data_IF_563304088330
#
_entry.id   IF_563304088330
#
_cell.length_a   1.000
_cell.length_b   1.000
_cell.length_c   1.000
_cell.angle_alpha   90.00
_cell.angle_beta   90.00
_cell.angle_gamma   90.00
#
_symmetry.space_group_name_H-M   'P 1'
#
loop_
_entity.id
_entity.type
_entity.pdbx_description
1 polymer ?
#
# COMPACT_ATOMS: atom_id res chain seq x y z
N UNK A 1 17.71 -1.26 25.26
CA UNK A 1 19.22 -0.76 24.19
C UNK A 1 18.48 -0.93 23.18
N UNK A 2 17.55 0.05 22.70
CA UNK A 2 16.42 0.47 21.18
C UNK A 2 17.62 1.33 20.42
N UNK A 3 17.10 1.82 19.42
CA UNK A 3 17.79 3.10 18.71
C UNK A 3 17.72 4.38 19.20
N UNK A 4 17.01 4.37 20.18
CA UNK A 4 16.74 5.30 21.37
C UNK A 4 17.82 6.06 21.81
N UNK A 5 18.96 4.73 22.65
CA UNK A 5 19.69 4.72 23.64
C UNK A 5 21.39 5.70 22.68
N UNK A 6 21.12 5.05 21.44
CA UNK A 6 22.79 4.92 20.71
C UNK A 6 22.56 6.26 19.68
N UNK A 7 21.19 7.26 19.57
CA UNK A 7 21.36 7.95 18.68
C UNK A 7 21.98 9.28 19.83
N UNK A 8 21.34 9.09 21.23
CA UNK A 8 21.65 9.57 22.47
C UNK A 8 22.78 9.34 23.18
N UNK A 9 23.42 8.42 23.02
CA UNK A 9 24.47 8.15 24.23
C UNK A 9 25.65 7.93 23.53
N UNK A 10 25.65 7.49 21.73
CA UNK A 10 26.54 8.22 21.05
C UNK A 10 26.33 9.17 20.23
N UNK A 11 27.41 10.42 19.67
CA UNK A 11 27.07 11.15 18.91
C UNK A 11 28.04 10.64 17.76
N UNK A 12 27.26 9.74 17.06
CA UNK A 12 26.75 9.29 16.20
C UNK A 12 26.62 10.18 15.04
N UNK A 13 27.60 10.81 14.65
CA UNK A 13 27.12 12.05 13.29
C UNK A 13 27.01 11.39 12.46
N UNK A 14 25.74 11.10 11.74
CA UNK A 14 24.83 10.87 10.94
C UNK A 14 25.49 11.74 9.80
N UNK A 15 26.22 13.08 10.09
CA UNK A 15 26.85 13.89 8.82
C UNK A 15 27.66 12.98 8.25
N UNK A 16 28.79 12.23 8.98
CA UNK A 16 29.72 11.79 8.06
C UNK A 16 29.31 10.52 7.36
N UNK A 17 27.72 9.96 7.17
CA UNK A 17 27.85 8.27 6.58
C UNK A 17 27.28 9.19 5.83
N UNK A 18 27.78 8.46 3.93
CA UNK A 18 27.14 9.04 3.19
C UNK A 18 25.80 8.35 2.58
N UNK A 19 25.06 7.74 2.77
CA UNK A 19 24.06 7.30 2.92
C UNK A 19 22.86 7.97 3.97
N UNK A 20 22.89 8.01 4.90
CA UNK A 20 22.29 8.91 6.34
C UNK A 20 22.82 10.24 6.01
N UNK A 21 23.00 10.50 5.51
CA UNK A 21 23.54 12.59 5.35
C UNK A 21 22.25 13.10 4.07
N UNK A 22 22.19 11.71 3.15
CA UNK A 22 21.54 12.56 2.01
C UNK A 22 19.93 12.59 2.11
N UNK A 23 19.74 11.78 4.05
CA UNK A 23 18.18 11.67 4.19
C UNK A 23 17.62 12.11 5.15
N UNK A 24 16.73 13.26 4.26
CA UNK A 24 16.01 13.90 5.58
C UNK A 24 15.15 13.28 6.61
N UNK A 25 15.36 13.35 7.68
CA UNK A 25 14.55 13.26 9.45
C UNK A 25 15.01 11.78 9.51
N UNK A 26 16.32 11.62 8.76
CA UNK A 26 16.67 9.93 9.19
C UNK A 26 16.53 9.58 10.58
N UNK A 27 16.66 10.17 11.76
CA UNK A 27 16.59 9.64 13.00
C UNK A 27 15.28 9.77 13.58
N UNK A 28 14.54 10.11 12.91
CA UNK A 28 12.73 9.86 13.19
C UNK A 28 12.55 8.50 12.35
N UNK A 29 12.64 8.15 10.87
CA UNK A 29 12.60 7.57 10.13
C UNK A 29 13.06 6.21 10.94
N UNK A 30 14.16 6.36 11.78
CA UNK A 30 14.53 5.03 12.55
C UNK A 30 13.94 4.92 13.72
N UNK A 31 13.83 5.79 14.25
CA UNK A 31 12.74 5.75 15.25
C UNK A 31 11.69 5.21 15.53
N UNK A 32 10.98 5.88 14.32
CA UNK A 32 9.55 5.20 13.96
C UNK A 32 9.53 3.41 13.37
N UNK A 33 10.71 3.22 12.74
CA UNK A 33 10.50 2.29 12.01
C UNK A 33 10.77 0.18 13.61
N UNK A 34 11.68 1.28 14.32
CA UNK A 34 12.14 0.71 15.63
C UNK A 34 10.70 0.43 16.17
N UNK A 35 9.80 1.42 16.33
CA UNK A 35 9.11 1.10 17.20
C UNK A 35 7.56 0.01 16.83
N UNK A 36 7.78 0.68 15.38
CA UNK A 36 6.69 -0.23 14.25
C UNK A 36 7.11 -2.30 14.37
N UNK A 37 8.58 -2.20 14.38
CA UNK A 37 8.90 -3.68 14.45
C UNK A 37 8.28 -4.14 15.96
N UNK A 38 8.63 -3.05 16.92
CA UNK A 38 8.52 -3.63 18.25
C UNK A 38 6.78 -3.79 18.85
N UNK A 39 6.00 -3.42 17.67
CA UNK A 39 4.43 -2.99 17.58
C UNK A 39 3.87 -4.31 17.10
N UNK A 40 5.01 -5.10 15.99
CA UNK A 40 4.31 -6.48 15.58
C UNK A 40 4.55 -7.66 16.38
N UNK A 41 3.34 -8.38 17.01
CA UNK A 41 3.72 -9.54 17.58
C UNK A 41 4.57 -10.16 16.98
N UNK A 42 4.32 -10.72 15.89
CA UNK A 42 5.44 -11.75 15.22
C UNK A 42 6.80 -11.48 15.44
N UNK A 43 6.94 -10.62 14.91
CA UNK A 43 8.41 -10.08 15.07
C UNK A 43 8.65 -9.66 16.57
N UNK A 44 8.16 -9.01 17.91
CA UNK A 44 8.53 -8.81 18.84
C UNK A 44 8.49 -10.11 19.82
N UNK A 45 8.05 -11.06 19.47
CA UNK A 45 8.13 -12.16 20.15
C UNK A 45 8.87 -13.57 19.16
N UNK A 46 9.31 -12.75 18.32
CA UNK A 46 9.93 -13.98 17.19
C UNK A 46 9.52 -15.11 17.52
N UNK A 47 8.13 -14.97 16.15
CA UNK A 47 7.54 -16.16 16.21
C UNK A 47 7.39 -16.28 14.39
N UNK A 48 8.21 -16.45 13.84
CA UNK A 48 8.40 -16.89 12.50
C UNK A 48 7.35 -17.62 12.02
N UNK A 49 6.71 -18.57 13.26
CA UNK A 49 5.23 -19.60 12.58
C UNK A 49 4.29 -18.85 13.14
N UNK A 50 4.16 -18.14 13.39
CA UNK A 50 3.19 -17.05 13.25
C UNK A 50 2.22 -16.87 12.24
N UNK A 51 0.73 -16.41 12.19
CA UNK A 51 0.52 -16.86 10.51
C UNK A 51 0.41 -15.65 9.92
N UNK A 52 0.54 -14.49 10.73
CA UNK A 52 0.66 -12.65 10.52
C UNK A 52 2.25 -12.76 10.07
N UNK A 53 3.09 -13.55 10.64
CA UNK A 53 4.61 -12.77 10.25
C UNK A 53 4.88 -13.07 8.62
N UNK A 54 4.62 -13.49 7.90
CA UNK A 54 4.83 -12.88 6.47
C UNK A 54 4.41 -12.30 5.72
N UNK A 55 2.68 -11.26 6.87
CA UNK A 55 2.34 -10.11 6.34
C UNK A 55 2.64 -9.09 7.02
N UNK A 56 3.15 -9.16 8.77
CA UNK A 56 4.16 -8.48 9.18
C UNK A 56 5.65 -7.41 8.34
N UNK A 57 6.17 -8.53 7.82
CA UNK A 57 7.67 -8.37 7.58
C UNK A 57 7.05 -7.68 5.98
N UNK A 58 6.02 -8.34 5.16
CA UNK A 58 5.71 -7.27 3.90
C UNK A 58 5.49 -6.45 4.11
N UNK A 59 4.75 -5.71 5.46
CA UNK A 59 4.46 -4.26 5.66
C UNK A 59 5.46 -3.60 6.24
N UNK A 60 6.65 -3.76 6.91
CA UNK A 60 7.51 -3.91 7.49
C UNK A 60 8.92 -3.05 6.51
N UNK A 61 8.87 -3.79 4.91
CA UNK A 61 9.41 -3.88 3.96
C UNK A 61 8.89 -2.84 3.31
N UNK A 62 7.43 -2.64 2.96
CA UNK A 62 6.35 -1.47 2.51
C UNK A 62 6.97 -0.19 2.98
N UNK A 63 6.65 -0.19 4.32
CA UNK A 63 6.54 1.00 5.21
C UNK A 63 8.28 2.06 5.34
N UNK A 64 8.80 0.97 4.67
CA UNK A 64 10.34 1.60 5.11
C UNK A 64 10.66 2.02 3.36
N UNK A 65 10.69 1.83 2.58
CA UNK A 65 10.46 1.77 1.28
C UNK A 65 9.37 2.82 0.87
N UNK A 66 8.22 3.14 1.47
CA UNK A 66 7.59 3.83 1.56
C UNK A 66 7.66 5.61 2.13
N UNK A 67 8.90 5.50 3.39
CA UNK A 67 9.84 6.62 3.91
C UNK A 67 10.39 7.26 3.59
N UNK A 68 11.11 6.27 2.55
CA UNK A 68 12.71 6.69 2.41
C UNK A 68 12.83 7.21 0.53
N UNK A 69 11.71 6.57 0.01
CA UNK A 69 11.80 6.61 -1.89
C UNK A 69 10.26 7.30 -1.77
N UNK A 70 9.70 8.34 -0.96
CA UNK A 70 8.50 8.96 -1.09
C UNK A 70 8.46 9.60 -2.88
N UNK A 71 7.38 9.68 -3.32
CA UNK A 71 6.90 10.22 -4.68
C UNK A 71 8.10 11.82 -4.94
N UNK A 72 8.47 13.02 -3.90
CA UNK A 72 8.80 13.90 -3.76
C UNK A 72 10.12 14.17 -3.63
N UNK A 73 11.42 12.90 -3.73
CA UNK A 73 12.66 13.06 -3.71
C UNK A 73 13.01 12.33 -5.23
N UNK A 74 12.81 13.61 -6.18
CA UNK A 74 13.69 13.39 -6.99
C UNK A 74 15.29 13.63 -6.90
N UNK A 75 15.68 12.47 -7.14
CA UNK A 75 17.15 12.30 -7.50
C UNK A 75 17.94 10.83 -6.82
N UNK A 76 17.81 10.67 -5.43
CA UNK A 76 18.65 9.61 -4.97
C UNK A 76 17.87 8.18 -4.06
N UNK A 77 17.76 7.35 -5.39
CA UNK A 77 17.10 6.18 -4.85
C UNK A 77 17.89 5.60 -3.83
N UNK A 78 17.41 5.59 -2.52
CA UNK A 78 17.93 5.85 -1.42
C UNK A 78 17.61 3.95 -1.54
N UNK A 79 18.91 2.73 -1.69
CA UNK A 79 18.49 1.34 -1.05
C UNK A 79 17.93 0.85 0.33
N UNK A 80 17.37 0.54 0.63
CA UNK A 80 16.23 0.18 1.72
C UNK A 80 17.15 -0.90 2.40
N UNK A 81 18.31 -2.01 1.60
CA UNK A 81 18.22 -3.01 2.03
C UNK A 81 19.80 -2.43 2.70
N UNK A 82 20.12 -1.47 2.14
CA UNK A 82 21.86 -0.82 2.61
C UNK A 82 21.30 -0.07 4.11
N UNK A 83 20.08 0.61 4.13
CA UNK A 83 19.91 1.77 5.37
C UNK A 83 19.40 0.50 5.90
N UNK A 84 18.98 -0.89 5.99
CA UNK A 84 18.68 -1.71 6.88
C UNK A 84 19.65 -2.26 7.54
N UNK A 85 20.57 -2.36 6.71
CA UNK A 85 21.70 -2.89 7.07
C UNK A 85 22.82 -2.48 8.15
N UNK A 86 22.68 -0.70 7.78
CA UNK A 86 23.52 -0.07 8.87
C UNK A 86 22.37 0.07 10.04
N UNK A 87 21.19 0.50 9.45
CA UNK A 87 20.56 0.52 11.16
C UNK A 87 20.89 -0.69 12.06
N UNK A 88 20.98 -2.18 11.34
CA UNK A 88 21.57 -3.16 12.47
C UNK A 88 23.04 -3.24 12.88
N UNK A 89 23.93 -2.84 12.14
CA UNK A 89 25.14 -2.29 12.63
C UNK A 89 25.09 -1.46 14.05
N UNK A 90 24.34 -0.20 13.20
CA UNK A 90 24.37 0.96 14.61
C UNK A 90 23.67 0.44 15.89
N UNK A 91 22.35 0.17 15.61
CA UNK A 91 21.64 -0.61 16.74
C UNK A 91 21.40 -2.06 17.04
N UNK A 92 22.77 -2.51 17.22
CA UNK A 92 23.01 -4.73 17.27
C UNK A 92 21.99 -5.46 17.92
N UNK A 93 20.70 -4.33 18.74
CA UNK A 93 19.58 -5.18 19.44
C UNK A 93 18.46 -5.14 18.84
N UNK A 94 18.26 -4.57 17.44
CA UNK A 94 17.26 -3.99 16.38
C UNK A 94 17.71 -5.41 15.45
N UNK A 95 16.36 -6.09 15.61
CA UNK A 95 16.36 -7.50 14.80
C UNK A 95 17.48 -8.14 15.25
N UNK A 96 17.93 -8.73 16.26
CA UNK A 96 18.81 -9.23 16.75
C UNK A 96 19.28 -10.80 16.09
N UNK A 97 17.19 -11.09 16.07
CA UNK A 97 17.31 -12.72 15.56
C UNK A 97 16.92 -12.54 13.78
N UNK A 98 17.63 -11.27 13.36
CA UNK A 98 17.65 -11.38 11.48
C UNK A 98 16.18 -11.46 11.23
N UNK A 99 15.18 -11.71 11.76
CA UNK A 99 13.69 -12.30 11.12
C UNK A 99 13.27 -11.16 9.83
N UNK A 100 14.10 -9.84 10.14
CA UNK A 100 13.86 -8.87 8.38
C UNK A 100 15.04 -9.06 7.25
N UNK A 101 16.45 -9.85 7.67
CA UNK A 101 17.25 -9.96 6.92
C UNK A 101 16.96 -9.94 5.38
N UNK A 102 16.23 -11.49 5.32
CA UNK A 102 15.76 -11.71 3.84
C UNK A 102 14.55 -11.04 3.40
N UNK A 103 13.62 -9.94 4.67
CA UNK A 103 12.94 -9.58 3.93
C UNK A 103 12.80 -8.66 3.37
N UNK A 104 13.59 -7.28 4.07
CA UNK A 104 13.75 -5.83 3.74
C UNK A 104 14.41 -6.17 2.17
N UNK A 105 13.98 -5.45 1.63
CA UNK A 105 14.36 -5.45 -0.61
C UNK A 105 13.79 -4.12 -1.16
N UNK A 106 14.42 -3.46 -1.93
CA UNK A 106 14.34 -2.10 -2.53
C UNK A 106 12.84 -2.67 -3.42
N UNK A 107 11.71 -1.80 -3.26
CA UNK A 107 10.49 -2.16 -4.36
C UNK A 107 10.90 -0.71 -5.35
N UNK A 108 10.33 -1.72 -6.53
CA UNK A 108 10.52 -0.76 -7.59
C UNK A 108 9.56 0.64 -7.56
N UNK A 109 9.68 1.58 -8.04
CA UNK A 109 9.08 2.85 -8.21
C UNK A 109 7.60 2.89 -8.77
N UNK A 110 7.60 1.97 -9.77
CA UNK A 110 6.18 1.96 -10.13
C UNK A 110 4.96 1.01 -9.29
N UNK A 111 5.48 0.39 -8.58
CA UNK A 111 5.13 -1.30 -7.64
C UNK A 111 4.69 0.03 -6.50
N UNK A 112 5.98 0.70 -6.00
CA UNK A 112 5.27 1.33 -4.59
C UNK A 112 4.70 2.38 -4.52
N UNK A 113 4.43 3.39 -5.75
CA UNK A 113 3.26 3.99 -6.32
C UNK A 113 1.72 3.30 -6.08
N UNK A 114 2.07 1.95 -6.77
CA UNK A 114 0.61 1.10 -7.32
C UNK A 114 0.42 1.04 -5.56
N UNK A 115 1.29 0.93 -4.62
CA UNK A 115 1.35 0.34 -2.85
C UNK A 115 0.15 1.98 -2.44
N UNK A 116 1.43 2.82 -2.49
CA UNK A 116 0.56 4.01 -2.09
C UNK A 116 -0.19 4.24 -1.86
N UNK A 117 -0.56 4.14 -3.51
CA UNK A 117 -2.81 4.72 -3.40
C UNK A 117 -3.53 3.32 -2.88
N UNK A 118 -3.20 2.39 -3.17
CA UNK A 118 -3.64 1.68 -2.08
C UNK A 118 -3.66 1.61 -0.60
N UNK A 119 -2.60 1.80 -0.16
CA UNK A 119 -2.45 1.98 1.48
C UNK A 119 -3.36 3.36 1.41
N UNK A 120 -3.66 4.50 0.63
CA UNK A 120 -3.84 5.74 1.10
C UNK A 120 -5.77 5.16 0.89
N UNK A 121 -6.15 4.85 -0.31
CA UNK A 121 -7.49 4.60 -0.15
C UNK A 121 -7.81 3.55 0.99
N UNK A 122 -7.25 2.54 1.22
CA UNK A 122 -7.79 1.53 2.58
C UNK A 122 -7.75 2.63 3.70
N UNK A 123 -6.64 2.95 4.36
CA UNK A 123 -6.56 3.68 5.15
C UNK A 123 -8.00 5.05 5.45
N UNK A 124 -8.38 5.90 4.24
CA UNK A 124 -9.27 6.56 3.89
C UNK A 124 -10.95 5.65 4.35
N UNK A 125 -11.33 4.38 3.43
CA UNK A 125 -12.03 3.38 3.37
C UNK A 125 -12.19 3.37 5.02
N UNK A 126 -10.86 2.62 5.89
CA UNK A 126 -11.26 2.52 6.86
C UNK A 126 -11.83 3.44 8.20
N UNK A 127 -11.76 4.83 7.82
CA UNK A 127 -12.58 5.74 8.42
C UNK A 127 -13.58 5.82 8.50
N UNK A 128 -14.26 5.30 6.91
CA UNK A 128 -15.90 5.53 6.74
C UNK A 128 -16.01 4.04 6.93
N UNK A 129 -15.34 3.04 7.10
CA UNK A 129 -15.89 1.62 7.70
C UNK A 129 -16.03 2.07 9.41
N UNK A 130 -15.47 2.31 10.08
CA UNK A 130 -15.42 2.86 11.25
C UNK A 130 -16.27 3.61 11.59
N UNK A 131 -16.83 4.48 10.97
CA UNK A 131 -18.38 5.47 11.12
C UNK A 131 -19.10 4.70 11.17
N UNK A 132 -19.47 3.97 9.88
CA UNK A 132 -20.55 3.23 9.44
C UNK A 132 -20.80 2.09 10.40
N UNK A 133 -19.89 1.53 10.92
CA UNK A 133 -19.65 0.25 11.97
C UNK A 133 -20.11 0.15 13.20
N UNK A 134 -19.44 1.49 13.70
CA UNK A 134 -19.87 2.16 15.20
C UNK A 134 -21.24 2.71 15.17
N UNK A 135 -22.38 3.24 14.13
CA UNK A 135 -22.92 3.97 14.12
C UNK A 135 -22.70 5.65 14.37
N UNK A 136 -21.85 5.91 14.53
CA UNK A 136 -20.95 7.24 14.71
C UNK A 136 -21.93 8.39 14.09
N UNK A 137 -22.78 8.76 14.06
CA UNK A 137 -24.10 9.69 13.62
C UNK A 137 -22.87 11.24 13.93
N UNK A 138 -22.60 11.63 14.73
CA UNK A 138 -21.92 12.92 15.12
C UNK A 138 -20.56 13.20 14.49
N UNK A 139 -20.18 12.02 13.69
CA UNK A 139 -18.42 12.05 13.19
C UNK A 139 -18.84 12.20 11.28
N UNK A 140 -20.51 12.62 10.88
CA UNK A 140 -20.67 12.83 9.74
C UNK A 140 -19.45 12.93 8.66
N UNK A 141 -19.30 14.15 9.48
CA UNK A 141 -18.11 15.20 8.40
C UNK A 141 -16.97 14.37 8.11
N UNK A 142 -16.43 13.25 8.94
CA UNK A 142 -15.41 12.37 8.67
C UNK A 142 -15.66 11.28 7.79
N UNK A 143 -16.48 11.14 7.97
CA UNK A 143 -17.62 10.06 6.59
C UNK A 143 -17.47 10.99 5.58
N UNK A 144 -18.25 11.99 4.94
CA UNK A 144 -18.48 12.62 3.66
C UNK A 144 -16.73 13.05 3.74
N UNK A 145 -15.82 13.68 4.12
CA UNK A 145 -14.67 14.03 3.52
C UNK A 145 -13.90 12.57 3.38
N UNK A 146 -13.98 11.37 3.89
CA UNK A 146 -13.44 10.55 3.81
C UNK A 146 -13.52 9.91 2.22
N UNK A 147 -14.96 9.99 2.23
CA UNK A 147 -15.77 9.52 0.83
C UNK A 147 -15.07 9.96 -0.22
N UNK A 148 -15.43 11.61 -0.21
CA UNK A 148 -15.04 12.50 -1.46
C UNK A 148 -13.47 11.82 -1.98
N UNK A 149 -12.49 11.90 -0.72
CA UNK A 149 -11.45 11.81 -0.38
C UNK A 149 -11.10 10.42 -1.36
N UNK A 150 -12.08 9.62 -1.09
CA UNK A 150 -11.86 7.73 -1.90
C UNK A 150 -12.06 7.75 -3.33
N UNK A 151 -13.08 8.62 -3.33
CA UNK A 151 -13.35 8.82 -4.75
C UNK A 151 -12.71 9.45 -5.71
N UNK A 152 -11.98 10.90 -5.05
CA UNK A 152 -10.68 11.38 -6.17
C UNK A 152 -9.82 10.27 -6.30
N UNK A 153 -9.19 9.72 -5.45
CA UNK A 153 -8.43 9.08 -4.93
C UNK A 153 -8.09 8.12 -5.98
N UNK A 154 -9.50 6.98 -6.09
CA UNK A 154 -9.99 6.07 -6.71
C UNK A 154 -10.00 6.51 -8.32
N UNK A 155 -10.14 7.40 -8.78
CA UNK A 155 -9.99 8.17 -10.07
C UNK A 155 -8.91 7.55 -10.48
N UNK A 156 -8.13 8.34 -9.81
CA UNK A 156 -6.67 8.53 -10.26
C UNK A 156 -5.76 7.13 -10.21
N UNK A 157 -6.22 6.37 -9.40
CA UNK A 157 -5.90 4.88 -9.00
C UNK A 157 -5.92 4.16 -10.23
N UNK A 158 -8.02 4.04 -11.19
CA UNK A 158 -8.05 3.61 -11.91
C UNK A 158 -8.04 3.52 -13.14
N UNK A 159 -7.39 4.68 -13.22
CA UNK A 159 -6.68 5.16 -14.73
C UNK A 159 -5.18 4.37 -14.91
N UNK A 160 -4.94 4.12 -14.01
CA UNK A 160 -3.70 3.55 -14.12
C UNK A 160 -3.59 1.56 -14.43
N UNK A 161 -4.74 1.45 -14.30
CA UNK A 161 -5.68 0.24 -14.64
C UNK A 161 -5.21 -0.03 -16.07
N UNK A 162 -3.90 -0.81 -16.09
CA UNK A 162 -3.60 -1.53 -17.94
C UNK A 162 -4.55 -2.75 -18.49
N UNK A 163 -5.05 -3.10 -17.48
CA UNK A 163 -5.96 -4.23 -17.78
C UNK A 163 -6.72 -4.54 -15.96
N UNK A 164 -7.81 -5.21 -16.06
CA UNK A 164 -8.50 -5.59 -15.13
C UNK A 164 -7.78 -7.25 -14.57
N UNK A 165 -7.14 -7.24 -15.13
CA UNK A 165 -6.21 -8.69 -15.08
C UNK A 165 -4.95 -8.68 -13.78
N UNK A 166 -4.44 -7.18 -13.92
CA UNK A 166 -3.55 -6.74 -13.16
C UNK A 166 -3.78 -6.92 -11.70
N UNK A 167 -2.65 -7.24 -11.23
CA UNK A 167 -2.86 -7.41 -9.66
C UNK A 167 -3.32 -6.48 -8.79
N UNK A 168 -2.78 -4.91 -9.15
CA UNK A 168 -3.24 -3.77 -8.63
C UNK A 168 -4.36 -3.67 -8.73
N UNK A 169 -5.17 -4.05 -10.28
CA UNK A 169 -6.42 -3.47 -10.82
C UNK A 169 -7.29 -4.62 -9.71
N UNK A 170 -6.86 -5.91 -9.48
CA UNK A 170 -7.66 -7.18 -8.72
C UNK A 170 -8.03 -6.41 -7.68
N UNK A 171 -7.17 -5.92 -6.70
CA UNK A 171 -6.92 -5.16 -5.41
C UNK A 171 -7.56 -4.05 -5.29
N UNK A 172 -7.59 -3.17 -6.02
CA UNK A 172 -8.77 -1.88 -6.75
C UNK A 172 -10.03 -2.54 -6.42
N UNK A 173 -10.75 -3.34 -7.68
CA UNK A 173 -11.72 -4.31 -7.80
C UNK A 173 -11.90 -3.97 -6.44
N UNK A 174 -11.46 -5.43 -5.43
CA UNK A 174 -12.05 -5.57 -4.36
C UNK A 174 -12.00 -4.44 -3.19
N UNK A 175 -11.16 -3.36 -3.03
CA UNK A 175 -11.37 -2.54 -2.16
C UNK A 175 -12.87 -1.39 -2.50
N UNK A 176 -13.29 -1.65 -4.30
CA UNK A 176 -13.99 -1.04 -4.71
C UNK A 176 -15.44 -1.46 -4.39
N UNK A 177 -15.77 -3.33 -4.32
CA UNK A 177 -16.72 -4.20 -3.46
C UNK A 177 -16.79 -3.81 -2.54
N UNK A 178 -15.68 -3.76 -1.37
CA UNK A 178 -15.97 -3.62 -0.19
C UNK A 178 -16.77 -2.15 -0.08
N UNK A 179 -16.01 -0.97 -0.41
CA UNK A 179 -16.35 0.26 -0.34
C UNK A 179 -17.90 0.27 -0.83
N UNK A 180 -18.42 -0.31 -1.73
CA UNK A 180 -20.01 -0.34 -2.37
C UNK A 180 -20.47 -1.04 -0.90
N UNK A 181 -20.46 -2.36 -0.89
CA UNK A 181 -21.24 -3.27 0.19
C UNK A 181 -21.29 -2.44 1.59
N UNK A 182 -20.20 -1.19 1.94
CA UNK A 182 -20.57 -0.45 3.44
C UNK A 182 -21.51 0.90 3.28
N UNK A 183 -21.74 1.15 1.82
CA UNK A 183 -22.55 2.14 1.66
C UNK A 183 -23.69 1.97 1.78
N UNK A 184 -24.18 0.55 1.19
CA UNK A 184 -25.04 -0.52 0.06
C UNK A 184 -25.90 -1.07 1.80
N UNK A 185 -25.05 -1.38 2.79
CA UNK A 185 -25.67 -1.54 4.09
C UNK A 185 -25.53 -0.66 5.04
N UNK A 186 -24.85 -0.19 5.16
CA UNK A 186 -24.89 0.90 6.33
C UNK A 186 -25.37 2.22 6.15
N UNK A 187 -25.31 3.00 5.07
CA UNK A 187 -26.17 4.38 4.57
C UNK A 187 -26.76 4.57 3.78
N UNK A 188 -28.12 3.87 4.14
CA UNK A 188 -29.36 3.31 3.02
C UNK A 188 -29.93 5.04 3.20
N UNK A 189 -29.98 5.40 4.73
CA UNK A 189 -30.50 7.08 4.30
C UNK A 189 -29.51 8.21 4.33
N UNK A 190 -28.40 8.01 3.24
CA UNK A 190 -27.23 9.12 3.03
C UNK A 190 -27.23 9.78 4.09
N UNK A 191 -26.40 9.27 5.09
CA UNK A 191 -26.54 9.97 6.67
C UNK A 191 -25.21 10.76 5.99
N UNK A 192 -23.93 9.78 5.83
CA UNK A 192 -23.10 10.42 5.05
C UNK A 192 -22.65 11.30 4.58
N UNK A 193 -23.46 11.81 3.60
CA UNK A 193 -23.89 12.98 2.97
C UNK A 193 -22.18 13.11 1.33
N UNK A 194 -21.88 12.28 1.34
CA UNK A 194 -20.49 12.01 0.47
C UNK A 194 -21.24 12.16 -0.67
N UNK A 195 -20.22 12.97 -1.58
CA UNK A 195 -21.08 13.38 -3.32
C UNK A 195 -20.94 11.72 -3.71
N UNK A 196 -20.32 10.95 -4.19
CA UNK A 196 -20.15 9.72 -4.33
C UNK A 196 -19.99 8.87 -3.39
N UNK A 197 -21.09 7.77 -3.02
CA UNK A 197 -21.31 7.05 -2.36
C UNK A 197 -21.29 5.73 -2.89
N UNK A 198 -20.88 5.40 -4.56
CA UNK A 198 -20.18 4.14 -5.67
C UNK A 198 -19.70 4.30 -6.25
N UNK A 199 -18.53 3.88 -6.01
CA UNK A 199 -17.33 3.53 -7.27
C UNK A 199 -17.71 2.47 -8.25
N UNK A 200 -17.02 3.22 -9.28
CA UNK A 200 -17.56 2.45 -10.65
C UNK A 200 -16.57 1.42 -11.32
N UNK A 201 -16.86 0.50 -11.91
CA UNK A 201 -16.30 -0.35 -12.56
C UNK A 201 -15.00 0.45 -13.36
N UNK A 202 -13.91 -0.17 -13.93
CA UNK A 202 -13.08 -0.03 -15.21
C UNK A 202 -13.76 0.16 -15.94
N UNK A 203 -14.65 -0.99 -16.52
CA UNK A 203 -15.20 -1.08 -17.62
C UNK A 203 -16.11 -0.30 -17.75
N UNK A 204 -16.79 -0.19 -17.30
CA UNK A 204 -17.97 1.13 -17.04
C UNK A 204 -17.75 2.54 -16.99
N UNK A 205 -16.12 2.77 -16.49
CA UNK A 205 -15.05 3.98 -16.70
C UNK A 205 -14.88 4.40 -18.36
N UNK A 206 -14.49 2.91 -19.07
CA UNK A 206 -13.97 3.28 -19.89
C UNK A 206 -15.02 3.04 -20.93
N UNK A 207 -16.10 2.42 -20.94
CA UNK A 207 -17.26 3.23 -21.93
C UNK A 207 -17.61 4.23 -21.92
N UNK A 208 -17.92 4.25 -20.55
CA UNK A 208 -18.08 6.28 -20.24
C UNK A 208 -17.45 6.79 -21.59
N UNK A 209 -16.40 6.83 -20.79
CA UNK A 209 -15.23 7.57 -21.87
C UNK A 209 -15.33 7.76 -23.32
N UNK A 210 -15.37 6.47 -23.42
CA UNK A 210 -15.89 5.94 -24.97
C UNK A 210 -16.97 6.49 -25.93
N UNK A 211 -18.32 6.57 -24.74
CA UNK A 211 -19.35 6.52 -25.37
C UNK A 211 -19.32 8.51 -25.73
N UNK A 212 -18.99 9.28 -24.56
CA UNK A 212 -18.54 10.41 -25.21
C UNK A 212 -17.69 10.88 -25.96
N UNK A 213 -16.90 10.28 -26.52
CA UNK A 213 -15.66 11.11 -27.65
C UNK A 213 -16.26 9.94 -28.99
N UNK A 214 -17.48 9.58 -29.19
CA UNK A 214 -18.79 9.35 -30.29
C UNK A 214 -19.29 10.51 -30.52
N UNK A 215 -18.58 11.09 -31.46
CA UNK A 215 -19.37 11.83 -32.29
C UNK A 215 -18.54 11.91 -33.55
N UNK A 216 -18.41 10.79 -34.64
CA UNK A 216 -17.99 10.90 -35.56
C UNK A 216 -18.92 9.69 -36.93
N UNK A 217 -19.75 10.37 -37.45
CA UNK A 217 -20.42 9.38 -38.59
C UNK A 217 -19.21 9.29 -39.73
N UNK A 218 -19.02 8.30 -39.76
CA UNK A 218 -18.36 8.02 -41.43
C UNK A 218 -18.19 6.23 -41.48
N UNK A 219 -18.95 6.05 -42.35
CA UNK A 219 -18.46 4.43 -43.15
C UNK A 219 -17.11 4.29 -43.79
N UNK A 220 -16.47 3.01 -43.47
CA UNK A 220 -15.84 2.62 -44.78
C UNK A 220 -14.95 1.37 -44.38
N UNK A 221 -15.01 0.62 -44.50
CA UNK A 221 -13.92 -0.83 -44.83
C UNK A 221 -12.44 -0.94 -44.99
N UNK A 222 -12.32 -2.32 -44.41
CA UNK A 222 -11.03 -3.38 -45.06
C UNK A 222 -9.93 -3.44 -44.46
N UNK A 223 -9.04 -4.29 -44.35
CA UNK A 223 -8.26 -5.34 -43.50
C UNK A 223 -7.00 -4.97 -44.65
N UNK A 224 -5.71 -6.09 -44.17
CA UNK A 224 -5.03 -6.48 -42.87
C UNK A 224 -3.46 -6.09 -43.15
N UNK A 225 -2.00 -6.19 -42.44
CA UNK A 225 -0.70 -6.92 -42.86
C UNK A 225 -0.10 -7.78 -41.77
N UNK A 226 0.96 -8.60 -41.74
CA UNK A 226 1.38 -9.63 -41.13
C UNK A 226 2.93 -8.94 -40.29
N UNK A 227 2.47 -10.21 -39.15
CA UNK A 227 4.05 -10.78 -38.34
C UNK A 227 5.04 -9.84 -38.18
N UNK A 228 6.05 -10.10 -37.48
CA UNK A 228 6.41 -11.61 -37.14
C UNK A 228 6.51 -12.69 -35.59
N UNK A 229 6.12 -13.09 -35.05
CA UNK A 229 6.09 -13.96 -33.95
C UNK A 229 7.30 -14.79 -33.29
N UNK A 230 8.82 -14.13 -33.67
CA UNK A 230 9.60 -15.08 -33.23
C UNK A 230 9.93 -14.24 -31.44
N UNK A 231 10.02 -13.27 -31.01
CA UNK A 231 10.15 -12.56 -29.79
C UNK A 231 9.51 -12.94 -28.24
N UNK A 232 8.60 -13.85 -28.47
CA UNK A 232 7.56 -14.26 -28.02
C UNK A 232 8.51 -15.31 -26.86
N UNK A 233 9.38 -16.00 -26.84
CA UNK A 233 10.01 -17.14 -25.78
C UNK A 233 11.01 -16.89 -24.92
N UNK A 234 11.34 -16.28 -25.16
CA UNK A 234 12.17 -15.21 -24.05
C UNK A 234 11.69 -14.53 -23.01
N UNK A 235 10.11 -14.40 -23.16
CA UNK A 235 9.62 -12.99 -22.70
C UNK A 235 9.05 -13.50 -21.36
N UNK A 236 8.87 -15.31 -22.22
CA UNK A 236 7.86 -15.84 -21.11
C UNK A 236 8.52 -16.31 -19.82
N UNK A 237 9.74 -16.69 -19.97
CA UNK A 237 10.89 -17.08 -19.03
C UNK A 237 11.12 -15.84 -17.36
N UNK A 238 11.72 -14.42 -18.34
CA UNK A 238 11.52 -13.44 -17.30
C UNK A 238 10.32 -12.92 -16.44
N UNK A 239 9.03 -12.71 -17.28
CA UNK A 239 7.57 -13.18 -16.88
C UNK A 239 7.44 -13.42 -15.76
N UNK A 240 7.88 -15.03 -15.88
CA UNK A 240 7.61 -16.32 -14.63
C UNK A 240 8.32 -15.67 -13.69
N UNK A 241 9.43 -15.46 -13.48
CA UNK A 241 10.04 -14.63 -11.88
C UNK A 241 9.91 -13.44 -11.87
N UNK A 242 9.55 -12.56 -12.28
CA UNK A 242 8.67 -11.12 -12.45
C UNK A 242 7.42 -11.57 -11.68
N UNK A 243 6.60 -12.27 -12.24
CA UNK A 243 5.18 -12.16 -11.46
C UNK A 243 5.00 -12.97 -9.89
N UNK A 244 5.78 -13.89 -9.70
CA UNK A 244 5.51 -14.14 -8.47
C UNK A 244 6.21 -13.44 -7.34
N UNK A 245 7.11 -12.39 -7.28
CA UNK A 245 7.46 -11.91 -5.81
C UNK A 245 6.96 -10.20 -5.95
N UNK A 246 6.12 -9.80 -7.21
CA UNK A 246 5.10 -9.13 -7.23
C UNK A 246 3.83 -9.20 -6.56
N UNK A 247 3.27 -10.27 -7.07
CA UNK A 247 1.74 -11.20 -6.47
C UNK A 247 1.84 -11.06 -5.18
N UNK A 248 3.08 -11.88 -4.49
CA UNK A 248 3.42 -12.04 -3.40
C UNK A 248 3.34 -11.02 -2.22
N UNK A 249 4.19 -9.73 -2.81
CA UNK A 249 3.75 -8.77 -1.35
C UNK A 249 2.57 -7.84 -1.23
N UNK A 250 1.66 -7.64 -2.82
CA UNK A 250 0.61 -7.41 -2.74
C UNK A 250 -0.27 -8.53 -1.63
N UNK A 251 -0.40 -9.77 -1.91
CA UNK A 251 -1.32 -10.67 -1.37
C UNK A 251 -0.76 -10.16 0.18
N UNK A 252 -0.06 -10.27 0.85
CA UNK A 252 0.68 -10.31 2.08
C UNK A 252 0.42 -8.64 2.31
N UNK A 253 0.47 -8.23 2.10
CA UNK A 253 0.17 -6.90 2.32
C UNK A 253 -1.14 -6.24 2.94
N UNK A 254 -2.05 -6.68 1.80
CA UNK A 254 -3.68 -6.74 2.20
C UNK A 254 -4.06 -7.57 3.41
N UNK A 255 -3.04 -8.86 3.27
CA UNK A 255 -3.68 -10.04 4.45
C UNK A 255 -2.98 -8.61 5.74
N UNK A 256 -2.06 -8.43 5.93
CA UNK A 256 -2.02 -7.75 7.19
C UNK A 256 -2.92 -6.29 7.45
N UNK A 257 -2.88 -5.86 6.10
CA UNK A 257 -4.19 -4.33 6.74
C UNK A 257 -6.03 -4.90 6.60
N UNK A 258 -6.24 -6.23 5.93
CA UNK A 258 -7.50 -6.54 6.90
C UNK A 258 -7.20 -7.37 8.22
N UNK A 259 -6.38 -8.17 8.70
CA UNK A 259 -5.61 -8.18 9.76
C UNK A 259 -5.83 -6.86 11.13
N UNK A 260 -5.42 -5.54 10.13
CA UNK A 260 -5.07 -4.27 11.34
C UNK A 260 -6.39 -3.91 11.38
N UNK A 261 -7.37 -4.13 10.39
CA UNK A 261 -8.81 -3.54 10.54
C UNK A 261 -9.67 -4.22 11.31
N UNK A 262 -9.49 -5.47 11.35
CA UNK A 262 -9.65 -6.80 11.95
C UNK A 262 -9.63 -6.74 13.91
N UNK A 263 -7.91 -6.17 13.87
CA UNK A 263 -7.42 -6.38 15.14
C UNK A 263 -8.18 -4.52 15.89
N UNK A 264 -8.24 -3.47 14.96
CA UNK A 264 -9.20 -2.60 15.27
C UNK A 264 -10.39 -2.60 16.04
N UNK A 265 -11.41 -3.98 14.98
CA UNK A 265 -12.53 -4.07 15.51
C UNK A 265 -12.29 -4.84 16.72
N UNK A 266 -11.78 -5.93 16.93
CA UNK A 266 -11.12 -6.23 18.34
C UNK A 266 -10.73 -5.78 19.26
N UNK A 267 -10.18 -4.43 19.16
CA UNK A 267 -9.70 -3.61 20.22
C UNK A 267 -10.85 -2.76 20.82
N UNK A 268 -12.07 -2.71 19.65
CA UNK A 268 -12.86 -1.75 19.88
C UNK A 268 -14.25 -2.92 20.73
N UNK A 269 -14.53 -4.33 20.12
CA UNK A 269 -15.20 -4.95 20.86
C UNK A 269 -15.14 -5.60 22.17
N UNK A 270 -13.89 -5.43 22.50
CA UNK A 270 -13.25 -5.68 23.99
C UNK A 270 -13.12 -4.90 25.23
N UNK A 271 -13.31 -3.59 25.14
CA UNK A 271 -12.54 -2.98 25.36
C UNK A 271 -13.76 -1.74 25.77
N UNK A 272 -14.94 -2.41 25.63
CA UNK A 272 -16.11 -1.30 25.53
C UNK A 272 -16.90 -1.73 26.98
N UNK A 273 -16.43 -2.55 28.35
CA UNK A 273 -17.09 -2.71 28.89
C UNK A 273 -16.32 -2.74 30.19
#
# INVERSE_FOLDING_TARGET
MTCINKVEEKNVDFSRDDIFSSIKNVVDICKQFVELYNKQISLKKYMPTNPSYSSDCEYMNYWLNSKLNNNNNNNNNISVKEFYKKLRTISTKFDEKELLKTKIHDINKDELKNLNLLYNLRHKYGKIYNWATLRRTENQHICKKSADDVFKDYMVAINDCSSSESIFCKLLCNLREEYNIVFDIYDRNNECKAQETKLQTYDELKNSARSSSIRIDSNTMSIPLLGPTIGLVFILTFFYRVKKKKNYIYKNFFKFHNIQIQKKLFHIIFYSF
#
